data_IF_536880039023
#
_entry.id   IF_536880039023
#
_cell.length_a   1.000
_cell.length_b   1.000
_cell.length_c   1.000
_cell.angle_alpha   90.00
_cell.angle_beta   90.00
_cell.angle_gamma   90.00
#
_symmetry.space_group_name_H-M   'P 1'
#
loop_
_entity.id
_entity.type
_entity.pdbx_description
1 polymer ?
#
# COMPACT_ATOMS: atom_id res chain seq x y z
N UNK A 1 -9.39 32.16 -24.85
CA UNK A 1 -10.64 31.26 -24.45
C UNK A 1 -10.28 30.40 -22.56
N UNK A 2 -10.93 30.68 -21.89
CA UNK A 2 -10.33 30.22 -20.46
C UNK A 2 -10.37 28.77 -20.10
N UNK A 3 -8.92 28.34 -20.19
CA UNK A 3 -8.15 27.63 -19.98
C UNK A 3 -8.11 26.59 -18.44
N UNK A 4 -8.89 27.90 -17.57
CA UNK A 4 -9.17 27.46 -16.27
C UNK A 4 -9.81 26.25 -15.40
N UNK A 5 -10.91 25.84 -16.73
CA UNK A 5 -11.70 25.03 -16.14
C UNK A 5 -11.30 23.36 -16.32
N UNK A 6 -9.94 23.41 -17.50
CA UNK A 6 -9.45 22.19 -17.62
C UNK A 6 -8.08 21.83 -16.60
N UNK A 7 -7.24 23.30 -16.17
CA UNK A 7 -6.43 23.03 -14.91
C UNK A 7 -7.06 22.68 -13.94
N UNK A 8 -8.52 23.36 -13.50
CA UNK A 8 -9.33 22.82 -12.17
C UNK A 8 -9.86 21.26 -12.53
N UNK A 9 -10.43 20.94 -13.52
CA UNK A 9 -10.71 18.93 -13.58
C UNK A 9 -9.18 18.16 -14.20
N UNK A 10 -7.93 18.75 -14.27
CA UNK A 10 -6.74 18.23 -14.06
C UNK A 10 -6.48 17.95 -12.16
N UNK A 11 -6.63 19.14 -11.74
CA UNK A 11 -6.49 19.07 -10.59
C UNK A 11 -6.97 18.58 -9.56
N UNK A 12 -8.27 18.05 -9.84
CA UNK A 12 -8.79 17.58 -9.32
C UNK A 12 -8.24 15.75 -9.03
N UNK A 13 -7.65 15.64 -9.91
CA UNK A 13 -7.44 13.89 -10.24
C UNK A 13 -8.03 13.46 -10.77
N UNK A 14 -9.67 13.38 -10.80
CA UNK A 14 -10.50 12.58 -11.85
C UNK A 14 -9.93 12.08 -13.22
N UNK A 15 -9.43 12.56 -14.08
CA UNK A 15 -8.77 12.02 -14.75
C UNK A 15 -7.97 11.01 -14.98
N UNK A 16 -6.83 11.48 -14.01
CA UNK A 16 -5.83 10.58 -13.27
C UNK A 16 -6.62 8.94 -13.07
N UNK A 17 -7.80 9.63 -12.14
CA UNK A 17 -8.52 8.61 -11.01
C UNK A 17 -9.36 7.33 -12.64
N UNK A 18 -9.72 8.14 -13.60
CA UNK A 18 -10.35 7.10 -14.75
C UNK A 18 -9.53 6.54 -15.53
N UNK A 19 -8.51 6.73 -15.75
CA UNK A 19 -7.00 6.51 -16.79
C UNK A 19 -6.93 5.58 -15.88
N UNK A 20 -6.51 5.66 -14.39
CA UNK A 20 -5.90 4.26 -13.26
C UNK A 20 -7.19 2.91 -13.53
N UNK A 21 -8.53 3.54 -13.01
CA UNK A 21 -9.38 2.32 -13.38
C UNK A 21 -9.50 1.65 -14.54
N UNK A 22 -9.21 2.26 -15.55
CA UNK A 22 -9.24 1.42 -16.80
C UNK A 22 -8.19 0.88 -17.30
N UNK A 23 -6.81 1.04 -16.76
CA UNK A 23 -5.57 0.20 -16.52
C UNK A 23 -6.26 -1.16 -15.54
N UNK A 24 -6.23 -1.00 -14.55
CA UNK A 24 -6.87 -1.88 -13.68
C UNK A 24 -7.55 -2.74 -14.05
N UNK A 25 -8.80 -2.47 -14.74
CA UNK A 25 -9.76 -3.14 -15.48
C UNK A 25 -9.10 -4.25 -16.88
N UNK A 26 -8.45 -3.61 -17.63
CA UNK A 26 -8.09 -4.44 -19.01
C UNK A 26 -6.97 -5.69 -18.15
N UNK A 27 -6.63 -5.42 -16.76
CA UNK A 27 -5.23 -6.19 -15.88
C UNK A 27 -6.42 -7.40 -15.23
N UNK A 28 -7.79 -6.97 -15.63
CA UNK A 28 -8.77 -8.30 -15.07
C UNK A 28 -8.83 -7.93 -13.36
N UNK A 29 -8.92 -7.17 -13.22
CA UNK A 29 -9.41 -6.17 -11.77
C UNK A 29 -10.90 -5.74 -11.90
N UNK A 30 -12.00 -6.25 -10.82
CA UNK A 30 -13.12 -5.40 -10.63
C UNK A 30 -12.61 -4.50 -9.87
N UNK A 31 -13.05 -2.94 -10.82
CA UNK A 31 -12.87 -1.71 -9.61
C UNK A 31 -13.98 -1.07 -9.24
N UNK A 32 -13.73 -0.59 -7.90
CA UNK A 32 -14.99 0.29 -7.54
C UNK A 32 -14.47 1.79 -7.23
N UNK A 33 -15.53 2.72 -7.37
CA UNK A 33 -14.38 4.36 -8.10
C UNK A 33 -14.02 5.10 -6.44
N UNK A 34 -14.55 4.40 -5.48
CA UNK A 34 -13.90 4.74 -3.82
C UNK A 34 -14.00 3.61 -3.21
N UNK A 35 -13.05 3.53 -1.99
CA UNK A 35 -12.81 2.99 -0.80
C UNK A 35 -13.78 3.41 0.53
N UNK A 36 -14.71 3.82 1.00
CA UNK A 36 -15.01 4.68 2.17
C UNK A 36 -15.09 3.95 3.50
N UNK A 37 -14.24 5.09 4.20
CA UNK A 37 -14.00 4.59 5.43
C UNK A 37 -14.59 6.06 6.49
N UNK A 38 -14.74 5.83 7.84
CA UNK A 38 -14.84 6.62 8.73
C UNK A 38 -13.40 6.23 9.63
N UNK A 39 -13.67 7.85 10.04
CA UNK A 39 -12.05 7.86 11.40
C UNK A 39 -13.16 8.98 12.13
N UNK A 40 -12.26 8.83 13.58
CA UNK A 40 -12.62 10.42 14.11
C UNK A 40 -11.10 11.27 13.68
N UNK A 41 -11.95 12.90 13.35
CA UNK A 41 -11.45 14.11 13.18
C UNK A 41 -11.89 15.20 14.32
N UNK A 42 -10.87 15.21 15.27
CA UNK A 42 -11.37 15.18 16.61
C UNK A 42 -12.32 14.87 17.42
N UNK A 43 -13.49 15.17 18.19
CA UNK A 43 -14.60 14.56 18.95
C UNK A 43 -15.35 14.60 17.48
N UNK A 44 -15.06 14.12 15.91
CA UNK A 44 -16.28 14.40 15.12
C UNK A 44 -15.91 12.83 14.50
N UNK A 45 -16.67 12.18 14.03
CA UNK A 45 -16.57 10.90 12.95
C UNK A 45 -16.70 11.85 11.78
N UNK A 46 -16.17 11.75 10.59
CA UNK A 46 -16.19 11.78 9.06
C UNK A 46 -15.82 10.64 8.22
N UNK A 47 -16.30 11.27 7.14
CA UNK A 47 -16.34 9.99 6.24
C UNK A 47 -14.92 10.32 5.47
N UNK A 48 -14.37 9.41 4.75
CA UNK A 48 -13.09 9.87 3.72
C UNK A 48 -13.61 8.53 2.76
N UNK A 49 -12.27 8.50 2.41
CA UNK A 49 -12.32 7.68 0.90
C UNK A 49 -10.65 7.67 0.46
N UNK A 50 -10.22 6.15 -0.43
CA UNK A 50 -9.39 6.54 -1.14
C UNK A 50 -10.24 6.20 -2.62
N UNK A 51 -9.01 6.96 -3.27
CA UNK A 51 -9.63 6.84 -5.05
C UNK A 51 -10.31 5.83 -5.63
N UNK A 52 -10.10 4.68 -5.87
CA UNK A 52 -9.99 3.30 -6.30
C UNK A 52 -9.38 1.94 -5.52
N UNK A 53 -10.46 1.50 -5.15
CA UNK A 53 -10.30 -0.14 -4.58
C UNK A 53 -10.27 -0.95 -5.84
N UNK A 54 -9.37 -1.63 -6.21
CA UNK A 54 -9.32 -2.81 -7.13
C UNK A 54 -9.44 -4.06 -6.72
N UNK A 55 -10.46 -5.21 -6.89
CA UNK A 55 -10.22 -6.69 -6.22
C UNK A 55 -10.07 -7.74 -7.48
N UNK A 56 -9.07 -8.38 -7.47
CA UNK A 56 -8.77 -9.74 -8.43
C UNK A 56 -8.62 -10.81 -7.38
N UNK A 57 -8.60 -11.94 -8.12
CA UNK A 57 -8.44 -13.41 -7.33
C UNK A 57 -7.30 -13.85 -8.40
N UNK A 58 -6.29 -15.05 -7.84
CA UNK A 58 -5.89 -15.42 -8.45
C UNK A 58 -6.50 -17.22 -8.23
N UNK A 59 -5.99 -17.74 -9.42
CA UNK A 59 -4.76 -17.67 -10.46
C UNK A 59 -5.67 -16.39 -11.44
N UNK A 60 -4.78 -15.32 -11.85
CA UNK A 60 -5.19 -14.23 -12.77
C UNK A 60 -5.75 -14.90 -14.10
N UNK A 61 -5.37 -15.96 -14.24
CA UNK A 61 -5.73 -16.11 -16.04
C UNK A 61 -6.93 -17.02 -15.84
N UNK A 62 -7.51 -17.57 -14.61
CA UNK A 62 -8.75 -18.48 -14.42
C UNK A 62 -10.08 -17.95 -13.46
N UNK A 63 -11.11 -17.43 -14.13
CA UNK A 63 -11.88 -17.30 -12.93
C UNK A 63 -12.65 -18.16 -12.10
N UNK A 64 -12.91 -19.45 -12.57
CA UNK A 64 -13.55 -20.94 -12.26
C UNK A 64 -12.41 -21.31 -10.75
N UNK A 65 -11.65 -21.17 -10.73
CA UNK A 65 -10.66 -22.08 -9.55
C UNK A 65 -9.53 -20.90 -8.70
N UNK A 66 -11.08 -20.10 -7.73
CA UNK A 66 -9.89 -18.92 -6.86
C UNK A 66 -9.13 -19.52 -5.84
N UNK A 67 -8.07 -19.37 -5.15
CA UNK A 67 -7.31 -19.80 -4.67
C UNK A 67 -6.96 -18.65 -3.77
N UNK A 68 -7.36 -17.32 -4.17
CA UNK A 68 -6.90 -16.49 -3.18
C UNK A 68 -7.58 -14.78 -3.60
N UNK A 69 -7.21 -13.98 -3.57
CA UNK A 69 -7.61 -12.42 -3.45
C UNK A 69 -6.51 -11.31 -3.22
N UNK A 70 -6.64 -10.47 -4.19
CA UNK A 70 -5.84 -9.34 -4.36
C UNK A 70 -6.52 -7.98 -4.11
N UNK A 71 -6.30 -7.07 -3.19
CA UNK A 71 -6.92 -5.43 -3.19
C UNK A 71 -5.80 -5.00 -3.59
N UNK A 72 -5.57 -3.72 -4.19
CA UNK A 72 -5.03 -2.82 -5.05
C UNK A 72 -5.74 -1.37 -3.97
N UNK A 73 -5.69 -0.79 -3.02
CA UNK A 73 -5.76 0.79 -2.94
C UNK A 73 -5.03 2.09 -3.54
N UNK A 74 -5.55 2.40 -4.45
CA UNK A 74 -4.91 3.42 -5.35
C UNK A 74 -5.48 4.82 -4.66
N UNK A 75 -4.45 5.57 -4.37
CA UNK A 75 -4.82 7.12 -4.00
C UNK A 75 -4.36 7.95 -5.15
N UNK A 76 -5.05 8.40 -6.12
CA UNK A 76 -4.38 9.05 -7.25
C UNK A 76 -4.29 10.90 -6.99
N UNK A 77 -2.88 11.42 -7.06
CA UNK A 77 -2.58 12.64 -6.92
C UNK A 77 -2.15 13.09 -8.38
N UNK A 78 -2.76 13.77 -9.08
CA UNK A 78 -2.59 14.99 -10.65
C UNK A 78 -1.58 15.53 -10.21
N UNK A 79 -0.67 15.80 -10.75
CA UNK A 79 0.18 17.47 -10.48
C UNK A 79 0.38 18.00 -12.01
N UNK A 80 0.20 19.78 -12.06
CA UNK A 80 0.82 20.24 -12.82
C UNK A 80 2.00 20.10 -13.12
N UNK A 81 2.41 20.10 -14.78
CA UNK A 81 3.52 20.16 -15.03
C UNK A 81 4.73 21.11 -14.45
N UNK A 82 6.24 20.98 -14.02
CA UNK A 82 6.97 21.67 -13.45
C UNK A 82 7.09 21.00 -11.86
N UNK A 83 6.00 19.99 -11.72
CA UNK A 83 6.04 19.76 -10.40
C UNK A 83 7.01 18.00 -10.22
N UNK A 84 8.31 17.92 -9.42
CA UNK A 84 8.22 16.81 -9.17
C UNK A 84 8.80 16.07 -7.53
N UNK A 85 8.57 15.14 -7.72
CA UNK A 85 8.62 14.50 -6.19
C UNK A 85 10.04 14.18 -5.70
N UNK A 86 10.95 14.65 -5.03
CA UNK A 86 11.89 13.97 -4.62
C UNK A 86 11.53 13.31 -3.20
N UNK A 87 12.32 12.32 -3.50
CA UNK A 87 12.65 11.51 -1.95
C UNK A 87 13.71 11.45 -1.19
N UNK A 88 14.01 10.88 0.43
CA UNK A 88 15.02 10.85 0.97
C UNK A 88 14.89 9.36 0.90
N UNK A 89 16.31 8.51 0.23
CA UNK A 89 16.41 7.66 1.08
C UNK A 89 16.75 6.82 2.06
N UNK A 90 16.45 6.01 2.53
CA UNK A 90 16.50 5.74 3.78
C UNK A 90 18.07 5.20 4.10
N UNK A 91 18.73 6.70 5.28
CA UNK A 91 20.09 6.48 6.07
C UNK A 91 20.68 5.63 6.60
N UNK A 92 19.49 4.84 7.48
CA UNK A 92 19.98 3.47 8.41
C UNK A 92 20.25 2.61 7.54
N UNK A 93 21.81 1.80 8.40
CA UNK A 93 22.19 0.83 8.15
C UNK A 93 20.44 -0.49 8.07
N UNK A 94 21.21 -1.31 7.34
CA UNK A 94 20.09 -2.05 7.20
C UNK A 94 19.38 -2.93 8.22
N UNK A 95 19.85 -3.38 9.49
CA UNK A 95 19.43 -3.79 10.83
C UNK A 95 18.71 -2.80 12.10
N UNK A 96 18.67 -1.84 11.21
CA UNK A 96 17.96 -0.08 11.47
C UNK A 96 16.70 0.58 10.66
N UNK A 97 16.77 -0.09 9.79
CA UNK A 97 15.77 0.13 8.75
C UNK A 97 14.23 -0.15 9.29
N UNK A 98 13.15 0.74 9.08
CA UNK A 98 12.12 0.29 9.33
C UNK A 98 10.98 -0.35 8.87
N UNK A 99 11.64 -0.51 7.41
CA UNK A 99 11.64 -1.13 6.56
C UNK A 99 11.32 -2.86 6.47
N UNK A 100 10.45 -3.15 6.41
CA UNK A 100 10.47 -4.89 6.72
C UNK A 100 10.21 -5.32 4.96
N UNK A 101 11.21 -6.20 4.61
CA UNK A 101 10.68 -6.97 3.66
C UNK A 101 9.33 -7.98 3.62
N UNK A 102 8.89 -8.16 2.58
CA UNK A 102 7.55 -8.98 2.74
C UNK A 102 6.25 -8.17 2.96
N UNK A 103 6.65 -6.89 3.20
CA UNK A 103 4.96 -5.49 3.68
C UNK A 103 4.85 -5.09 3.13
N UNK A 104 5.47 -4.74 1.78
CA UNK A 104 5.09 -3.77 0.51
C UNK A 104 3.80 -4.20 0.43
N UNK A 105 3.62 -5.26 -0.34
CA UNK A 105 2.46 -6.55 -0.75
C UNK A 105 2.38 -6.90 0.30
N UNK A 106 1.60 -6.55 1.10
CA UNK A 106 0.97 -7.74 2.37
C UNK A 106 0.34 -8.75 2.01
N UNK A 107 0.96 -10.08 2.37
CA UNK A 107 0.62 -11.42 1.90
C UNK A 107 -0.37 -12.04 3.48
N UNK A 108 -1.55 -11.61 3.49
CA UNK A 108 -2.08 -12.53 4.64
C UNK A 108 -2.73 -13.72 4.18
N UNK A 109 -2.33 -14.45 5.60
CA UNK A 109 -3.12 -15.75 5.25
C UNK A 109 -3.20 -16.62 6.48
N UNK A 110 -3.03 -15.80 7.78
CA UNK A 110 -3.34 -16.32 8.68
C UNK A 110 -4.73 -16.10 8.99
N UNK A 111 -6.00 -15.76 8.47
CA UNK A 111 -7.45 -16.23 8.62
C UNK A 111 -7.73 -17.05 7.13
N UNK A 112 -6.68 -18.25 6.96
CA UNK A 112 -7.12 -19.00 6.03
C UNK A 112 -6.22 -20.45 6.39
N UNK A 113 -7.29 -21.64 6.16
CA UNK A 113 -6.85 -22.83 6.02
C UNK A 113 -5.30 -23.12 4.87
N UNK A 114 -4.97 -22.52 4.05
CA UNK A 114 -3.71 -22.52 3.38
C UNK A 114 -2.92 -21.73 3.53
N UNK A 115 -1.49 -22.35 3.77
CA UNK A 115 -0.31 -21.15 4.73
C UNK A 115 0.33 -20.80 3.35
N UNK A 116 0.93 -19.76 3.11
CA UNK A 116 1.79 -19.01 2.25
C UNK A 116 3.21 -19.59 2.65
N UNK A 117 3.94 -19.35 2.09
CA UNK A 117 5.40 -19.75 2.32
C UNK A 117 5.93 -18.48 2.82
N UNK A 118 7.23 -18.49 3.91
CA UNK A 118 7.46 -17.78 4.65
C UNK A 118 8.38 -16.62 3.46
N UNK A 119 8.47 -15.04 3.20
CA UNK A 119 8.80 -14.54 2.92
C UNK A 119 8.23 -14.48 1.13
N UNK A 120 7.39 -15.10 0.54
CA UNK A 120 6.83 -15.17 -0.68
C UNK A 120 6.68 -13.87 -1.01
N UNK A 121 6.35 -12.67 -0.68
CA UNK A 121 6.50 -11.65 -1.40
C UNK A 121 7.61 -10.75 -1.38
N UNK A 122 8.76 -11.27 -0.88
CA UNK A 122 9.80 -10.57 -0.09
C UNK A 122 10.22 -10.58 -1.99
N UNK A 123 10.48 -11.15 -2.97
CA UNK A 123 10.98 -11.01 -4.11
C UNK A 123 10.72 -9.56 -4.93
N UNK A 124 9.48 -9.22 -4.69
CA UNK A 124 9.18 -7.92 -4.76
C UNK A 124 9.87 -7.08 -4.90
N UNK A 125 9.94 -7.13 -3.00
CA UNK A 125 10.90 -5.68 -2.37
C UNK A 125 12.53 -5.76 -2.85
N UNK A 126 13.14 -6.97 -3.04
CA UNK A 126 14.53 -7.16 -3.69
C UNK A 126 14.54 -6.65 -5.22
N UNK A 127 13.45 -6.47 -5.46
CA UNK A 127 13.51 -6.35 -7.65
C UNK A 127 15.01 -5.37 -7.44
N UNK A 128 16.07 -5.23 -8.65
CA UNK A 128 16.43 -4.40 -8.71
C UNK A 128 16.15 -3.24 -9.41
N UNK A 129 16.85 -1.81 -8.52
CA UNK A 129 16.10 -0.65 -8.70
C UNK A 129 15.72 -0.47 -8.04
N UNK A 130 14.06 -0.81 -7.26
CA UNK A 130 13.68 -0.37 -5.82
C UNK A 130 14.22 0.04 -4.92
N UNK A 131 13.38 1.01 -4.93
CA UNK A 131 14.21 2.06 -3.46
C UNK A 131 13.09 2.02 -2.42
N UNK A 132 13.61 2.20 -1.24
CA UNK A 132 13.03 2.26 0.09
C UNK A 132 13.27 3.54 0.52
N UNK A 133 12.05 4.75 0.76
CA UNK A 133 12.13 6.15 0.78
C UNK A 133 11.32 6.69 2.39
N UNK A 134 12.37 7.45 2.86
CA UNK A 134 11.68 7.79 4.39
C UNK A 134 10.78 9.40 4.16
N UNK A 135 10.70 9.96 3.66
CA UNK A 135 9.99 10.89 3.15
C UNK A 135 10.66 11.35 1.76
N UNK A 136 9.15 12.23 1.13
CA UNK A 136 9.14 12.58 -0.10
C UNK A 136 8.44 14.20 0.32
N UNK A 137 9.46 15.40 -0.79
CA UNK A 137 8.64 16.69 -0.95
C UNK A 137 8.65 16.69 -2.47
N UNK A 138 7.03 17.94 -2.21
CA UNK A 138 6.88 18.01 -3.86
C UNK A 138 7.88 19.37 -4.08
N UNK A 139 8.42 19.38 -5.01
CA UNK A 139 9.02 20.55 -5.43
C UNK A 139 8.10 21.22 -7.15
N UNK A 140 8.01 22.15 -6.89
CA UNK A 140 7.45 22.97 -8.05
C UNK A 140 8.59 23.75 -8.14
N UNK A 141 9.08 23.50 -9.83
CA UNK A 141 10.33 24.14 -10.52
C UNK A 141 9.93 25.46 -11.27
N UNK A 142 8.41 25.94 -11.39
CA UNK A 142 7.70 26.91 -12.15
C UNK A 142 7.67 27.95 -10.86
N UNK A 143 7.00 27.70 -10.02
CA UNK A 143 6.24 28.88 -8.47
C UNK A 143 7.89 28.69 -7.93
N UNK A 144 8.84 28.03 -7.64
CA UNK A 144 10.18 28.10 -6.84
C UNK A 144 9.64 27.65 -4.98
N UNK A 145 8.93 26.60 -5.18
CA UNK A 145 7.86 26.12 -3.51
C UNK A 145 8.25 25.02 -2.95
N UNK A 146 8.19 24.31 -2.30
CA UNK A 146 8.75 22.85 -1.97
C UNK A 146 7.89 23.07 -0.41
N UNK A 147 6.83 21.69 -0.94
CA UNK A 147 5.82 20.78 -0.15
C UNK A 147 5.64 20.04 0.38
N UNK A 148 5.55 19.09 1.22
CA UNK A 148 5.35 17.61 1.59
C UNK A 148 3.73 17.41 2.12
N UNK A 149 2.83 18.37 2.05
CA UNK A 149 1.12 17.77 2.60
C UNK A 149 0.99 17.22 1.84
N UNK A 150 0.75 17.54 0.50
CA UNK A 150 0.41 16.24 -0.51
C UNK A 150 0.60 14.97 -0.78
N UNK A 151 1.70 14.93 -0.53
CA UNK A 151 2.55 13.39 -0.80
C UNK A 151 2.47 12.43 0.91
N UNK A 152 2.14 13.35 1.86
CA UNK A 152 1.64 13.26 3.64
C UNK A 152 -0.03 12.67 3.41
N UNK A 153 -0.96 13.91 2.99
CA UNK A 153 -2.45 13.50 2.97
C UNK A 153 -2.64 12.29 2.41
N UNK A 154 -2.09 12.19 0.77
CA UNK A 154 -2.42 10.80 -0.04
C UNK A 154 -1.70 9.46 1.04
N UNK A 155 -0.81 9.29 1.34
CA UNK A 155 -0.25 8.71 2.59
C UNK A 155 -1.22 8.73 3.59
N UNK A 156 -1.47 9.33 3.57
CA UNK A 156 -2.53 9.08 5.23
C UNK A 156 -3.84 9.17 5.13
N UNK A 157 -4.29 9.26 3.83
CA UNK A 157 -5.79 8.58 3.27
C UNK A 157 -5.68 6.65 3.20
N UNK A 158 -4.50 6.50 2.60
CA UNK A 158 -4.07 5.26 2.35
C UNK A 158 -4.34 4.29 3.60
N UNK A 159 -3.37 4.98 4.53
CA UNK A 159 -3.47 4.39 5.76
C UNK A 159 -4.05 4.33 6.44
N UNK A 160 -4.79 5.16 6.82
CA UNK A 160 -6.55 4.93 7.70
C UNK A 160 -7.25 3.89 6.69
N UNK A 161 -7.68 3.85 5.60
CA UNK A 161 -8.62 3.26 5.08
C UNK A 161 -8.00 1.55 5.15
N UNK A 162 -6.48 1.42 5.50
CA UNK A 162 -5.84 0.00 5.62
C UNK A 162 -6.81 -0.99 6.52
N UNK A 163 -6.91 0.06 8.28
CA UNK A 163 -7.81 -1.15 9.04
C UNK A 163 -9.32 -2.04 8.62
N UNK A 164 -9.84 -1.13 7.88
CA UNK A 164 -11.34 -0.90 7.68
C UNK A 164 -11.50 -2.27 6.31
N UNK A 165 -10.40 -2.31 5.23
CA UNK A 165 -9.87 -3.19 4.59
C UNK A 165 -9.47 -4.41 4.74
N UNK A 166 -8.52 -4.38 5.85
CA UNK A 166 -8.31 -5.74 6.70
C UNK A 166 -9.85 -6.16 7.35
N UNK A 167 -10.09 -5.39 8.14
CA UNK A 167 -11.52 -6.13 9.08
C UNK A 167 -12.20 -6.70 7.91
N UNK A 168 -12.84 -5.53 6.92
CA UNK A 168 -13.36 -6.56 5.61
C UNK A 168 -13.10 -7.75 5.06
N UNK A 169 -11.81 -8.26 4.46
CA UNK A 169 -11.38 -9.01 4.01
C UNK A 169 -11.61 -9.99 4.65
N UNK A 170 -11.42 -9.85 5.97
CA UNK A 170 -11.13 -10.99 6.78
C UNK A 170 -12.67 -11.65 7.13
N UNK A 171 -13.81 -10.55 7.28
CA UNK A 171 -15.25 -10.90 7.94
C UNK A 171 -15.75 -11.19 6.67
N UNK A 172 -15.54 -10.58 5.32
CA UNK A 172 -16.39 -11.12 4.39
C UNK A 172 -15.60 -11.88 2.80
N UNK A 173 -14.36 -12.32 3.49
CA UNK A 173 -13.17 -12.74 2.74
C UNK A 173 -13.70 -14.73 2.93
N UNK A 174 -13.14 -15.27 1.68
CA UNK A 174 -13.27 -16.50 1.56
C UNK A 174 -12.16 -17.16 2.85
N UNK A 175 -12.34 -18.48 2.94
CA UNK A 175 -11.26 -19.71 3.50
C UNK A 175 -9.94 -19.05 2.87
N UNK A 176 -9.33 -18.42 2.08
CA UNK A 176 -8.62 -18.20 1.03
C UNK A 176 -7.52 -17.37 1.33
N UNK A 177 -6.20 -17.27 1.21
CA UNK A 177 -5.35 -15.94 1.54
C UNK A 177 -5.86 -14.99 1.00
N UNK A 178 -5.66 -13.67 1.20
CA UNK A 178 -5.62 -12.22 0.72
C UNK A 178 -3.99 -11.32 0.63
N UNK A 179 -4.51 -10.70 -0.41
CA UNK A 179 -3.09 -9.54 -0.36
C UNK A 179 -3.93 -8.40 -0.49
N UNK A 180 -2.73 -7.25 -0.24
CA UNK A 180 -3.21 -5.90 0.12
C UNK A 180 -1.96 -4.87 -0.35
N UNK A 181 -1.98 -4.17 -0.96
CA UNK A 181 -1.02 -3.07 -1.86
C UNK A 181 -1.62 -1.70 -1.96
N UNK A 182 -1.23 -0.79 -1.07
CA UNK A 182 -1.53 0.59 -1.58
C UNK A 182 -0.93 1.06 -2.12
N UNK A 183 -1.51 1.83 -3.04
CA UNK A 183 -0.38 2.90 -4.22
C UNK A 183 -0.76 4.21 -3.80
N UNK A 184 0.00 4.96 -4.11
CA UNK A 184 0.04 6.35 -3.90
C UNK A 184 0.27 7.12 -6.08
N UNK A 185 -0.73 6.82 -6.59
CA UNK A 185 0.12 7.08 -7.60
C UNK A 185 0.12 8.73 -8.18
N UNK A 186 0.93 9.19 -8.92
CA UNK A 186 1.01 10.29 -9.71
C UNK A 186 1.19 10.55 -10.99
N UNK A 187 1.14 11.61 -12.10
CA UNK A 187 1.70 11.76 -13.06
C UNK A 187 3.07 12.50 -12.62
N UNK A 188 3.41 13.10 -11.66
CA UNK A 188 4.51 13.76 -11.52
C UNK A 188 6.01 12.60 -11.36
N UNK A 189 7.13 13.22 -12.12
CA UNK A 189 8.09 12.35 -11.80
C UNK A 189 8.45 11.85 -10.59
N UNK A 190 9.26 10.98 -10.27
CA UNK A 190 9.54 10.27 -9.10
C UNK A 190 11.10 10.31 -9.37
N UNK A 191 11.70 11.08 -8.54
CA UNK A 191 13.34 11.51 -8.07
C UNK A 191 13.45 10.74 -6.48
N UNK A 192 14.88 10.13 -6.70
CA UNK A 192 15.15 9.64 -5.13
C UNK A 192 16.90 10.21 -5.17
N UNK A 193 17.06 11.18 -4.06
CA UNK A 193 18.03 11.54 -3.51
C UNK A 193 19.26 10.85 -3.67
N UNK A 194 20.36 11.07 -4.39
CA UNK A 194 21.40 10.60 -4.53
C UNK A 194 21.90 10.28 -3.08
N UNK A 195 22.99 9.24 -2.64
CA UNK A 195 23.53 9.03 -0.84
C UNK A 195 24.25 10.52 -0.80
N UNK A 196 25.26 11.42 -1.80
CA UNK A 196 25.75 12.45 -1.01
C UNK A 196 24.94 14.00 -0.95
N UNK A 197 23.47 13.46 -1.06
CA UNK A 197 22.49 14.30 -0.94
C UNK A 197 22.34 15.15 -0.26
N UNK A 198 22.93 16.84 -0.23
CA UNK A 198 23.74 17.66 1.16
C UNK A 198 22.58 18.91 0.67
N UNK A 199 22.72 20.11 1.63
CA UNK A 199 22.33 21.41 1.36
C UNK A 199 23.82 21.60 0.00
N UNK A 200 24.63 21.91 0.59
CA UNK A 200 25.42 22.24 -0.69
C UNK A 200 25.02 21.73 -2.05
N UNK A 201 24.33 20.58 -2.25
CA UNK A 201 24.35 20.37 -3.60
C UNK A 201 22.83 20.52 -3.97
N UNK A 202 22.32 21.16 -3.56
CA UNK A 202 21.10 21.79 -3.39
C UNK A 202 20.97 23.23 -3.72
N UNK A 203 22.42 24.05 -3.78
CA UNK A 203 22.63 25.41 -3.63
C UNK A 203 23.60 25.08 -5.12
N UNK A 204 24.66 24.27 -5.06
CA UNK A 204 24.90 24.22 -6.60
C UNK A 204 24.39 23.71 -7.65
N UNK A 205 23.41 22.70 -7.38
CA UNK A 205 22.59 22.07 -8.39
C UNK A 205 21.27 23.39 -9.20
N UNK A 206 21.44 23.09 -10.36
CA UNK A 206 20.67 23.90 -11.05
C UNK A 206 19.46 23.05 -11.99
N UNK A 207 19.50 21.81 -11.15
CA UNK A 207 18.71 21.13 -12.06
C UNK A 207 18.64 19.61 -10.79
N UNK A 208 17.49 18.95 -10.60
CA UNK A 208 16.86 18.15 -9.24
C UNK A 208 17.84 16.89 -9.82
N UNK A 209 17.60 16.22 -11.27
CA UNK A 209 18.33 15.73 -11.75
C UNK A 209 20.05 15.30 -11.61
N UNK A 210 20.95 16.32 -11.42
CA UNK A 210 22.05 16.68 -10.74
C UNK A 210 22.23 16.02 -9.22
N UNK A 211 21.12 15.88 -8.46
CA UNK A 211 21.00 15.55 -7.15
C UNK A 211 20.31 14.20 -6.65
N UNK A 212 19.50 14.01 -7.61
CA UNK A 212 18.65 13.05 -7.61
C UNK A 212 18.70 11.87 -8.60
N UNK A 213 18.52 10.86 -9.02
CA UNK A 213 17.73 9.77 -9.94
C UNK A 213 16.56 9.53 -10.09
N UNK A 214 15.71 9.45 -11.50
CA UNK A 214 14.79 9.02 -11.58
C UNK A 214 14.44 7.55 -11.59
N UNK A 215 12.94 7.72 -11.21
CA UNK A 215 12.62 5.94 -10.63
C UNK A 215 11.38 5.57 -11.07
N UNK A 216 10.53 4.80 -11.20
CA UNK A 216 9.80 4.09 -11.84
C UNK A 216 8.50 4.12 -10.63
N UNK A 217 9.18 4.05 -9.63
CA UNK A 217 8.06 3.61 -8.43
C UNK A 217 9.08 3.50 -7.14
N UNK A 218 8.36 3.41 -6.04
CA UNK A 218 9.90 3.18 -4.84
C UNK A 218 8.34 2.70 -3.82
N UNK A 219 9.33 2.47 -2.55
CA UNK A 219 8.57 2.02 -1.15
C UNK A 219 8.85 3.25 -0.06
N UNK A 220 7.77 3.78 0.18
CA UNK A 220 8.03 4.53 1.25
C UNK A 220 7.13 4.53 2.44
N UNK A 221 7.89 4.98 3.43
CA UNK A 221 7.30 4.56 5.25
C UNK A 221 6.09 6.01 5.84
N UNK A 222 5.31 5.78 5.73
CA UNK A 222 4.15 6.25 7.44
C UNK A 222 4.41 5.64 8.75
N UNK A 223 4.93 6.41 9.65
CA UNK A 223 5.08 5.65 11.13
C UNK A 223 3.42 5.42 11.92
N UNK A 224 3.70 5.01 12.68
CA UNK A 224 1.99 4.81 13.05
C UNK A 224 2.43 5.69 14.70
N UNK A 225 1.28 6.66 14.68
CA UNK A 225 1.15 7.71 15.13
C UNK A 225 0.01 7.09 16.53
N UNK A 226 -0.01 7.53 17.71
CA UNK A 226 -0.71 7.51 18.76
C UNK A 226 -2.51 7.63 18.13
N UNK A 227 -3.10 8.63 17.22
CA UNK A 227 -3.90 9.13 16.77
C UNK A 227 -4.82 7.84 16.03
N UNK A 228 -3.29 7.39 14.85
CA UNK A 228 -3.66 6.49 14.15
C UNK A 228 -4.00 4.68 15.22
N UNK A 229 -2.82 4.67 15.78
CA UNK A 229 -3.35 3.37 16.77
C UNK A 229 -5.10 3.67 17.29
N UNK A 230 -5.31 4.40 17.75
CA UNK A 230 -6.50 4.32 18.27
C UNK A 230 -7.63 3.81 17.17
N UNK A 231 -7.27 4.82 16.07
CA UNK A 231 -8.30 4.43 14.81
C UNK A 231 -8.10 2.94 14.54
N UNK A 232 -6.88 1.80 14.55
CA UNK A 232 -7.36 0.44 14.80
C UNK A 232 -7.87 -0.08 15.58
N UNK A 233 -7.35 0.43 17.15
CA UNK A 233 -8.21 -0.36 18.24
C UNK A 233 -9.45 -0.19 18.10
N UNK A 234 -9.69 1.28 17.78
CA UNK A 234 -11.42 1.24 17.55
C UNK A 234 -12.01 0.36 16.05
N UNK A 235 -11.60 0.36 15.06
CA UNK A 235 -12.00 -0.56 14.22
C UNK A 235 -11.95 -1.87 14.42
N UNK A 236 -11.20 -2.50 14.57
CA UNK A 236 -11.01 -3.77 15.12
C UNK A 236 -11.75 -4.61 16.88
N UNK A 237 -12.03 -3.38 17.47
CA UNK A 237 -12.76 -3.47 18.42
C UNK A 237 -14.39 -3.17 18.58
N UNK A 238 -14.71 -2.26 17.55
CA UNK A 238 -16.33 -1.94 17.12
C UNK A 238 -17.07 -2.87 15.71
N UNK A 239 -15.81 -2.45 14.78
CA UNK A 239 -16.45 -3.08 13.30
C UNK A 239 -16.20 -4.29 13.11
N UNK A 240 -15.11 -4.64 13.47
CA UNK A 240 -14.77 -6.29 13.63
C UNK A 240 -15.40 -7.39 13.72
N UNK A 241 -16.17 -8.27 13.04
CA UNK A 241 -16.69 -9.18 14.03
C UNK A 241 -16.69 -10.64 12.98
N UNK A 242 -16.28 -11.35 14.12
CA UNK A 242 -15.69 -12.44 13.45
C UNK A 242 -16.22 -13.96 14.29
N UNK A 243 -16.25 -14.89 13.79
CA UNK A 243 -16.63 -16.34 14.54
C UNK A 243 -15.64 -16.75 15.28
N UNK A 244 -15.56 -16.96 16.54
CA UNK A 244 -14.79 -17.74 16.87
C UNK A 244 -14.47 -18.61 16.86
N UNK A 245 -15.43 -19.85 17.13
CA UNK A 245 -15.79 -21.03 16.06
C UNK A 245 -14.81 -21.15 15.23
N UNK A 246 -14.95 -20.17 13.96
CA UNK A 246 -14.62 -20.90 12.56
C UNK A 246 -12.54 -20.46 12.75
N UNK A 247 -12.41 -19.27 13.91
CA UNK A 247 -10.87 -18.81 13.98
C UNK A 247 -10.35 -19.90 14.69
N UNK A 248 -10.87 -20.13 15.74
CA UNK A 248 -10.56 -21.60 16.23
C UNK A 248 -10.15 -22.79 15.86
N UNK A 249 -11.28 -23.32 14.69
CA UNK A 249 -10.50 -24.42 13.90
C UNK A 249 -9.49 -23.90 12.64
N UNK A 250 -9.57 -22.51 12.48
CA UNK A 250 -8.43 -22.57 11.46
C UNK A 250 -6.70 -22.61 12.15
N UNK A 251 -7.35 -21.55 13.21
CA UNK A 251 -5.98 -21.76 14.51
C UNK A 251 -5.32 -23.38 14.72
N UNK A 252 -6.68 -24.10 14.62
CA UNK A 252 -5.66 -25.56 15.13
C UNK A 252 -5.60 -26.54 14.11
N UNK A 253 -5.91 -26.50 12.64
CA UNK A 253 -5.69 -26.75 11.69
C UNK A 253 -4.29 -26.66 11.04
N UNK A 254 -3.39 -25.14 11.33
CA UNK A 254 -2.55 -24.50 11.13
C UNK A 254 -1.23 -24.79 12.29
N UNK A 255 -2.15 -25.23 13.11
CA UNK A 255 -0.58 -25.32 14.59
C UNK A 255 -0.72 -26.81 14.39
N UNK A 256 -1.72 -27.65 13.43
CA UNK A 256 -1.10 -29.14 13.64
C UNK A 256 0.06 -29.23 12.47
N UNK A 257 0.02 -28.18 11.56
CA UNK A 257 0.88 -28.63 10.48
C UNK A 257 2.02 -27.70 10.32
N UNK A 258 2.30 -27.43 11.93
CA UNK A 258 3.75 -26.81 12.51
C UNK A 258 3.42 -25.45 12.40
N UNK A 259 2.43 -24.37 12.36
CA UNK A 259 3.18 -22.96 12.15
C UNK A 259 2.93 -22.99 13.37
N UNK A 260 3.62 -21.65 13.65
CA UNK A 260 3.64 -20.75 15.27
C UNK A 260 2.44 -20.19 15.59
N UNK A 261 2.31 -20.21 17.33
CA UNK A 261 1.29 -19.75 17.72
C UNK A 261 0.50 -18.06 17.47
N UNK A 262 1.85 -16.87 17.29
CA UNK A 262 2.12 -15.86 17.25
C UNK A 262 1.49 -15.94 15.74
N UNK A 263 1.09 -16.56 14.80
CA UNK A 263 0.70 -16.59 13.52
C UNK A 263 -0.76 -16.94 13.30
N UNK A 264 -1.08 -17.48 14.50
CA UNK A 264 -2.26 -18.37 14.69
C UNK A 264 -3.86 -17.13 14.65
N UNK A 265 -4.73 -17.30 13.90
CA UNK A 265 -5.53 -15.85 13.81
C UNK A 265 -5.85 -15.44 15.07
N UNK A 266 -6.45 -16.19 16.35
CA UNK A 266 -7.04 -15.49 17.77
C UNK A 266 -6.05 -14.43 18.30
N UNK A 267 -4.41 -15.65 18.54
CA UNK A 267 -3.63 -14.24 18.99
C UNK A 267 -3.24 -13.10 17.86
N UNK A 268 -3.10 -13.22 16.54
CA UNK A 268 -2.94 -11.70 15.72
C UNK A 268 -4.33 -10.98 16.06
N UNK A 269 -5.10 -11.67 15.91
CA UNK A 269 -6.48 -10.57 16.38
C UNK A 269 -6.40 -9.66 17.90
N UNK A 270 -5.80 -10.71 18.76
CA UNK A 270 -5.57 -9.97 20.13
C UNK A 270 -4.39 -8.53 19.82
N UNK A 271 -2.82 -8.83 19.16
CA UNK A 271 -2.61 -7.92 18.86
C UNK A 271 -3.13 -6.65 18.06
N UNK A 272 -3.98 -6.83 16.80
CA UNK A 272 -4.80 -5.93 16.39
C UNK A 272 -5.71 -4.99 17.49
N UNK A 273 -6.59 -5.86 18.06
CA UNK A 273 -7.55 -5.11 18.93
C UNK A 273 -6.77 -4.50 20.21
N UNK A 274 -5.62 -5.03 20.69
CA UNK A 274 -5.12 -4.25 21.84
C UNK A 274 -3.87 -2.77 21.01
N UNK A 275 -4.23 -3.10 19.46
CA UNK A 275 -2.60 -1.96 19.41
C UNK A 275 -1.11 -1.91 19.32
N UNK A 276 -0.77 -3.45 19.22
CA UNK A 276 0.74 -3.75 19.88
C UNK A 276 1.27 -2.78 18.26
N UNK A 277 2.45 -2.06 18.72
CA UNK A 277 2.72 -1.16 17.62
C UNK A 277 3.81 -2.27 16.86
N UNK A 278 4.27 -3.17 16.69
CA UNK A 278 4.83 -4.50 15.91
C UNK A 278 3.77 -4.97 14.65
N UNK A 279 2.90 -5.60 15.12
CA UNK A 279 1.74 -6.01 14.44
C UNK A 279 1.25 -4.28 13.91
N UNK A 280 0.57 -3.63 14.14
CA UNK A 280 0.25 -1.94 13.20
C UNK A 280 1.61 -1.68 12.02
N UNK A 281 2.62 -1.49 12.90
CA UNK A 281 3.83 -1.62 11.77
C UNK A 281 3.90 -2.78 10.60
N UNK A 282 3.55 -3.90 10.96
CA UNK A 282 3.90 -4.74 9.72
C UNK A 282 2.80 -4.80 8.66
N UNK A 283 1.10 -4.49 9.07
CA UNK A 283 0.20 -4.14 8.36
C UNK A 283 0.18 -2.62 7.87
N UNK A 284 0.35 -1.66 8.21
CA UNK A 284 0.19 -0.45 8.04
C UNK A 284 1.24 1.06 8.37
N UNK A 285 2.55 0.26 7.70
CA UNK A 285 3.04 1.76 7.35
C UNK A 285 3.92 1.51 5.79
N UNK A 286 4.00 0.69 4.92
CA UNK A 286 4.76 0.31 3.70
C UNK A 286 3.39 1.01 2.68
N UNK A 287 4.03 1.35 1.82
CA UNK A 287 3.27 2.33 0.36
C UNK A 287 4.21 2.54 -0.72
N UNK A 288 3.39 1.72 -1.74
CA UNK A 288 4.19 1.93 -2.66
C UNK A 288 4.00 3.38 -3.59
N UNK A 289 4.87 4.40 -4.13
CA UNK A 289 4.34 5.50 -4.91
C UNK A 289 5.15 5.04 -6.21
N UNK A 290 3.41 5.35 -7.10
CA UNK A 290 4.06 4.96 -8.39
C UNK A 290 3.88 6.20 -9.30
N UNK A 291 4.97 6.64 -10.72
CA UNK A 291 4.22 6.91 -11.72
C UNK A 291 3.34 6.52 -12.18
N UNK A 292 2.51 7.74 -12.80
CA UNK A 292 1.42 7.23 -14.04
C UNK A 292 2.11 5.93 -14.90
N UNK A 293 3.31 6.70 -15.15
CA UNK A 293 4.03 6.01 -16.94
C UNK A 293 4.13 4.85 -16.98
N UNK A 294 4.33 4.13 -15.22
CA UNK A 294 4.90 2.82 -15.06
C UNK A 294 3.64 2.55 -13.93
N UNK A 295 2.99 2.79 -14.33
CA UNK A 295 1.82 2.36 -13.47
C UNK A 295 1.40 0.77 -14.06
N UNK A 296 1.33 0.74 -15.41
CA UNK A 296 1.06 -0.66 -15.66
C UNK A 296 1.75 -1.98 -15.53
N UNK A 297 3.10 -1.72 -15.40
CA UNK A 297 4.76 -2.22 -15.41
C UNK A 297 4.38 -2.97 -13.53
N UNK A 298 4.27 -2.08 -12.80
CA UNK A 298 3.70 -1.93 -11.18
C UNK A 298 2.66 -2.81 -11.24
N UNK A 299 1.62 -3.33 -11.75
CA UNK A 299 0.29 -3.97 -11.58
C UNK A 299 0.66 -5.53 -12.39
N UNK A 300 1.81 -5.38 -13.07
CA UNK A 300 2.46 -6.88 -13.70
C UNK A 300 3.31 -6.99 -12.63
N UNK A 301 3.99 -6.29 -11.75
CA UNK A 301 5.46 -6.75 -10.74
C UNK A 301 4.34 -7.60 -9.60
N UNK A 302 3.69 -6.59 -9.04
CA UNK A 302 2.72 -7.31 -8.44
C UNK A 302 1.50 -8.56 -8.61
N UNK A 303 1.32 -8.86 -10.04
CA UNK A 303 0.37 -10.22 -9.89
C UNK A 303 1.75 -11.05 -10.07
N UNK A 304 2.85 -10.80 -11.01
CA UNK A 304 3.76 -11.83 -11.17
C UNK A 304 4.60 -12.07 -9.64
N UNK A 305 4.74 -11.28 -8.97
CA UNK A 305 4.68 -11.98 -7.43
C UNK A 305 4.15 -12.45 -6.62
N UNK A 306 2.32 -12.26 -6.68
CA UNK A 306 1.68 -13.05 -5.76
C UNK A 306 1.18 -14.23 -6.91
N UNK A 307 1.12 -14.60 -8.13
CA UNK A 307 1.49 -15.70 -9.30
C UNK A 307 2.58 -16.80 -8.34
N UNK A 308 3.71 -16.06 -8.01
CA UNK A 308 5.18 -17.12 -7.69
C UNK A 308 4.67 -17.45 -5.77
N UNK A 309 4.35 -16.35 -5.24
CA UNK A 309 3.43 -17.23 -3.75
C UNK A 309 2.77 -18.19 -4.16
N UNK A 310 1.46 -18.10 -4.58
CA UNK A 310 0.45 -18.90 -4.67
C UNK A 310 0.82 -20.45 -5.18
N UNK A 311 1.49 -20.69 -6.17
CA UNK A 311 2.24 -21.63 -6.81
C UNK A 311 2.63 -22.89 -6.05
N UNK A 312 3.49 -21.64 -5.15
CA UNK A 312 3.92 -22.95 -4.01
C UNK A 312 3.02 -23.45 -2.52
N UNK A 313 2.06 -23.19 -2.89
CA UNK A 313 0.73 -23.37 -2.16
C UNK A 313 0.60 -24.64 -2.61
N UNK A 314 0.05 -24.88 -3.82
CA UNK A 314 -0.51 -25.92 -4.71
C UNK A 314 0.79 -26.94 -4.85
N UNK A 315 2.00 -26.84 -4.25
CA UNK A 315 3.14 -27.91 -4.46
C UNK A 315 2.91 -28.77 -3.28
N UNK A 316 2.26 -29.02 -1.95
CA UNK A 316 2.37 -29.16 -0.84
C UNK A 316 0.81 -30.49 -0.68
N UNK A 317 -0.09 -30.16 -1.53
CA UNK A 317 -1.19 -31.28 -1.15
C UNK A 317 -1.29 -32.41 -1.80
#
# INVERSE_FOLDING_TARGET
>A
MSQKWKDKLLSSSFPLEFEAMKELSKDGFSVSSEFAYSRLDGDTRKDFSVDIDALCFTPFESEDDVTGSVHLLVECKYRKNGTKWLFLPDPNEPDYSPFILGHTIRAIDSFSSDVLPPNCVVPFDEKEGLEFCFKGVEVDTVNASAHDGQIRHGLSQLQYALPPLLTHSIMFGSDIPFFICPILLTNAPLFVANKDFSMASVQESNEIENMAKEVPYLVTYQDVSPDFTQHCVSEFNSNFKYSFEDLESIGALRLSEGEYEHKLPIPLVKSLTSGELSTLKGYFTQFIVCNWDHFPTLVSDIKATISMAMETVETDT
#
